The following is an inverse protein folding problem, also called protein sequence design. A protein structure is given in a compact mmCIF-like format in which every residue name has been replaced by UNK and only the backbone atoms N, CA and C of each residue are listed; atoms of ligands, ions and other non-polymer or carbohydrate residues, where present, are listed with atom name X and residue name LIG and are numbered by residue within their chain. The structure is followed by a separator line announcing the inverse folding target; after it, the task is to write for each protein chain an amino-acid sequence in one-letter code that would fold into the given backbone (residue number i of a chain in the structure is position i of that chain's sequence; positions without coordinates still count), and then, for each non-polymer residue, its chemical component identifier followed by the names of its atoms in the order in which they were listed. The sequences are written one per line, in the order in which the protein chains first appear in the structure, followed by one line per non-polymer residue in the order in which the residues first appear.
data_IF_531141195687
#
_entry.id   IF_531141195687
#
_cell.length_a   1.000
_cell.length_b   1.000
_cell.length_c   1.000
_cell.angle_alpha   90.00
_cell.angle_beta   90.00
_cell.angle_gamma   90.00
#
_symmetry.space_group_name_H-M   'P 1'
#
loop_
_entity.id
_entity.type
_entity.pdbx_description
1 polymer ?
#
# COMPACT_ATOMS: atom_id res chain seq x y z
N UNK A 1 -22.54 -48.53 44.29
CA UNK A 1 -22.06 -47.78 43.84
C UNK A 1 -23.23 -46.94 43.51
N UNK A 2 -22.96 -45.21 44.32
CA UNK A 2 -24.06 -44.79 44.68
C UNK A 2 -24.39 -43.82 43.22
N UNK A 3 -25.31 -42.84 43.16
CA UNK A 3 -25.43 -41.49 42.65
C UNK A 3 -24.75 -40.11 42.51
N UNK A 4 -23.99 -40.65 44.05
CA UNK A 4 -23.05 -39.44 44.78
C UNK A 4 -21.66 -39.48 43.71
N UNK A 5 -21.36 -40.48 43.50
CA UNK A 5 -19.90 -40.56 42.63
C UNK A 5 -20.11 -40.43 41.20
N UNK A 6 -21.34 -40.28 40.26
CA UNK A 6 -21.74 -39.48 39.09
C UNK A 6 -21.70 -38.20 39.18
N UNK A 7 -22.19 -37.75 39.85
CA UNK A 7 -22.21 -36.27 40.07
C UNK A 7 -20.97 -35.56 40.74
N UNK A 8 -20.12 -36.40 41.38
CA UNK A 8 -18.62 -35.75 41.49
C UNK A 8 -18.25 -35.32 40.35
N UNK A 9 -18.32 -36.82 39.38
CA UNK A 9 -17.69 -36.79 38.24
C UNK A 9 -17.78 -35.75 37.56
N UNK A 10 -19.21 -35.47 37.30
CA UNK A 10 -19.97 -34.61 36.58
C UNK A 10 -19.51 -32.86 36.70
N UNK A 11 -19.06 -32.92 37.95
CA UNK A 11 -18.89 -31.71 38.69
C UNK A 11 -17.57 -31.27 38.21
N UNK A 12 -16.74 -32.44 38.67
CA UNK A 12 -15.00 -32.23 38.23
C UNK A 12 -14.77 -31.78 36.76
N UNK A 13 -15.93 -32.50 36.08
CA UNK A 13 -15.45 -32.37 34.38
C UNK A 13 -15.90 -30.98 34.00
N UNK A 14 -17.26 -30.56 34.39
CA UNK A 14 -17.45 -28.99 34.35
C UNK A 14 -16.71 -28.17 34.51
N UNK A 15 -16.01 -28.25 36.04
CA UNK A 15 -14.94 -27.30 36.46
C UNK A 15 -14.05 -27.65 35.79
N UNK A 16 -13.46 -28.12 35.68
CA UNK A 16 -11.98 -28.37 34.48
C UNK A 16 -12.52 -27.82 33.03
N UNK A 17 -13.31 -27.92 32.56
CA UNK A 17 -13.81 -27.19 31.18
C UNK A 17 -13.86 -26.06 31.35
N UNK A 18 -14.34 -25.39 32.68
CA UNK A 18 -14.68 -23.98 32.61
C UNK A 18 -12.86 -23.12 33.16
N UNK A 19 -12.43 -23.87 33.75
CA UNK A 19 -10.86 -23.45 33.95
C UNK A 19 -9.98 -23.61 32.53
N UNK A 20 -10.48 -24.32 31.55
CA UNK A 20 -9.79 -24.48 30.11
C UNK A 20 -9.96 -23.46 29.54
N UNK A 21 -11.46 -22.99 29.53
CA UNK A 21 -12.05 -22.00 28.99
C UNK A 21 -11.63 -20.37 29.36
N UNK A 22 -11.49 -20.78 30.64
CA UNK A 22 -11.13 -19.32 31.37
C UNK A 22 -9.28 -19.09 31.02
N UNK A 23 -8.95 -19.81 30.93
CA UNK A 23 -6.83 -20.32 30.52
C UNK A 23 -7.41 -19.48 29.16
N UNK A 24 -7.39 -19.89 28.45
CA UNK A 24 -7.62 -19.37 26.74
C UNK A 24 -7.67 -18.18 26.75
N UNK A 25 -9.09 -17.78 27.39
CA UNK A 25 -9.64 -16.32 27.75
C UNK A 25 -8.30 -15.52 27.95
N UNK A 26 -7.84 -15.58 28.77
CA UNK A 26 -6.64 -15.44 29.82
C UNK A 26 -5.05 -15.44 28.65
N UNK A 27 -5.28 -16.16 28.29
CA UNK A 27 -3.75 -16.25 27.23
C UNK A 27 -4.34 -15.68 25.92
N UNK A 28 -5.80 -15.47 24.92
CA UNK A 28 -5.85 -14.89 24.12
C UNK A 28 -5.80 -13.10 24.32
N UNK A 29 -6.41 -12.82 25.51
CA UNK A 29 -6.21 -11.52 26.27
C UNK A 29 -5.05 -10.95 26.45
N UNK A 30 -3.93 -12.08 27.08
CA UNK A 30 -2.00 -11.37 27.02
C UNK A 30 -1.70 -11.42 25.87
N UNK A 31 -2.14 -11.90 24.67
CA UNK A 31 -1.38 -12.02 23.03
C UNK A 31 -2.07 -10.79 22.60
N UNK A 32 -3.17 -10.22 23.22
CA UNK A 32 -3.93 -8.98 22.35
C UNK A 32 -3.45 -7.83 23.10
N UNK A 33 -2.77 -8.07 24.40
CA UNK A 33 -2.23 -6.65 25.26
C UNK A 33 -0.49 -6.45 24.41
N UNK A 34 -0.52 -8.23 24.51
CA UNK A 34 1.10 -7.83 23.87
C UNK A 34 1.29 -7.54 22.47
N UNK A 35 0.42 -7.48 21.74
CA UNK A 35 0.26 -6.98 20.41
C UNK A 35 0.38 -5.58 20.44
N UNK A 36 -0.81 -4.98 21.23
CA UNK A 36 -0.58 -3.70 21.44
C UNK A 36 0.12 -2.71 21.84
N UNK A 37 0.76 -3.75 22.88
CA UNK A 37 2.05 -3.14 23.48
C UNK A 37 3.22 -2.51 22.47
N UNK A 38 3.84 -3.79 21.99
CA UNK A 38 4.57 -4.01 20.39
C UNK A 38 4.19 -2.67 19.83
N UNK A 39 3.00 -2.92 19.19
CA UNK A 39 2.71 -1.42 18.34
C UNK A 39 2.39 -0.31 18.81
N UNK A 40 2.08 0.02 20.24
CA UNK A 40 2.64 1.22 20.78
C UNK A 40 4.40 1.74 20.87
N UNK A 41 5.06 0.78 21.34
CA UNK A 41 6.16 1.06 21.36
C UNK A 41 7.19 1.26 20.05
N UNK A 42 6.57 0.35 19.07
CA UNK A 42 6.85 0.95 17.54
C UNK A 42 6.77 2.24 17.08
N UNK A 43 5.46 2.39 17.57
CA UNK A 43 4.67 3.87 17.37
C UNK A 43 5.67 5.00 17.72
N UNK A 44 5.99 4.81 18.49
CA UNK A 44 6.59 5.57 19.67
C UNK A 44 8.34 5.78 19.27
N UNK A 45 8.78 4.60 18.88
CA UNK A 45 10.29 4.62 18.34
C UNK A 45 10.05 5.24 16.86
N UNK A 46 9.44 5.31 16.41
CA UNK A 46 9.10 5.68 14.72
C UNK A 46 8.86 7.33 14.74
N UNK A 47 8.64 7.93 16.27
CA UNK A 47 7.94 9.19 16.68
C UNK A 47 9.20 9.32 16.55
N UNK A 48 9.95 8.62 17.60
CA UNK A 48 11.50 9.37 18.30
C UNK A 48 12.33 9.18 16.91
N UNK A 49 12.71 8.40 16.34
CA UNK A 49 13.33 8.51 15.16
C UNK A 49 13.12 9.59 13.95
N UNK A 50 11.72 9.67 13.66
CA UNK A 50 10.94 11.01 12.79
C UNK A 50 11.52 12.63 13.30
N UNK A 51 11.56 12.52 14.98
CA UNK A 51 12.31 13.68 15.25
C UNK A 51 13.71 14.02 15.02
N UNK A 52 14.11 12.76 15.17
CA UNK A 52 16.10 12.89 14.50
C UNK A 52 16.24 13.25 13.39
N UNK A 53 15.35 12.55 12.42
CA UNK A 53 15.21 13.08 11.00
C UNK A 53 16.10 14.68 10.70
N UNK A 54 17.00 14.38 10.09
CA UNK A 54 17.54 15.69 9.34
C UNK A 54 16.16 16.03 8.11
N UNK A 55 15.89 17.49 7.44
CA UNK A 55 15.55 17.48 6.53
C UNK A 55 16.12 17.04 5.01
N UNK A 56 15.31 17.00 4.25
CA UNK A 56 16.16 16.75 3.30
C UNK A 56 16.89 18.12 2.22
N UNK A 57 17.80 17.81 1.96
CA UNK A 57 18.59 19.23 1.54
C UNK A 57 18.26 19.59 0.16
N UNK A 58 17.55 18.79 -0.54
CA UNK A 58 17.46 19.68 -2.14
C UNK A 58 16.05 18.61 -2.32
N UNK A 59 14.59 19.16 -1.98
CA UNK A 59 13.55 17.99 -1.84
C UNK A 59 13.11 18.55 -3.74
N UNK A 60 13.34 19.30 -4.37
CA UNK A 60 12.67 19.96 -5.51
C UNK A 60 13.37 18.84 -6.40
N UNK A 61 14.75 18.68 -6.33
CA UNK A 61 15.94 17.77 -6.91
C UNK A 61 15.50 16.46 -6.83
N UNK A 62 15.38 15.63 -5.86
CA UNK A 62 15.01 14.24 -5.37
C UNK A 62 13.86 14.37 -6.02
N UNK A 63 12.43 14.90 -6.01
CA UNK A 63 11.55 14.88 -6.49
C UNK A 63 11.52 14.43 -7.99
N UNK A 64 12.49 15.37 -9.14
CA UNK A 64 12.51 15.24 -10.45
C UNK A 64 13.49 13.74 -10.52
N UNK A 65 14.07 13.81 -9.41
CA UNK A 65 15.40 11.99 -9.75
C UNK A 65 14.11 10.78 -9.69
N UNK A 66 13.40 11.18 -8.98
CA UNK A 66 12.46 10.20 -9.16
C UNK A 66 11.53 9.73 -9.80
N UNK A 67 10.84 11.20 -10.48
CA UNK A 67 10.45 10.67 -11.23
C UNK A 67 11.10 10.07 -12.91
N UNK A 68 12.28 10.79 -13.21
CA UNK A 68 13.25 10.27 -14.52
C UNK A 68 13.39 8.63 -14.13
N UNK A 69 14.18 8.44 -12.67
CA UNK A 69 14.10 7.15 -12.33
C UNK A 69 13.10 6.10 -12.38
N UNK A 70 11.71 6.58 -12.20
CA UNK A 70 10.82 5.48 -12.41
C UNK A 70 10.18 5.53 -14.46
N UNK A 71 10.14 6.21 -14.66
CA UNK A 71 10.46 6.59 -16.30
C UNK A 71 11.26 5.88 -16.73
N UNK A 72 12.13 5.70 -16.53
CA UNK A 72 13.59 4.88 -16.78
C UNK A 72 13.02 3.31 -16.67
N UNK A 73 12.32 2.79 -15.55
CA UNK A 73 11.53 2.26 -15.09
C UNK A 73 10.88 1.08 -15.98
N UNK A 74 10.21 1.74 -16.26
CA UNK A 74 9.04 1.88 -17.23
C UNK A 74 9.46 1.13 -18.88
N UNK A 75 10.18 2.13 -19.00
CA UNK A 75 11.27 2.03 -20.37
C UNK A 75 11.61 0.46 -20.21
N UNK A 76 12.60 -0.22 -19.18
CA UNK A 76 13.33 -0.62 -19.20
C UNK A 76 12.40 -1.84 -19.55
N UNK A 77 11.06 -2.07 -18.68
CA UNK A 77 10.38 -2.61 -19.08
C UNK A 77 9.55 -3.11 -20.35
N UNK A 78 8.86 -2.11 -20.39
CA UNK A 78 7.71 -2.00 -21.19
C UNK A 78 7.95 -1.14 -22.55
N UNK A 79 9.40 -0.41 -22.50
CA UNK A 79 9.43 0.12 -24.05
C UNK A 79 9.22 1.61 -23.95
N UNK A 80 9.44 2.24 -25.15
CA UNK A 80 9.00 3.62 -25.32
C UNK A 80 7.78 3.59 -25.68
N UNK A 81 6.83 3.05 -25.80
CA UNK A 81 4.98 3.17 -26.01
C UNK A 81 4.49 1.99 -24.84
N UNK A 82 4.88 2.15 -23.32
CA UNK A 82 4.55 1.30 -22.58
C UNK A 82 3.13 0.94 -22.25
N UNK A 83 1.92 2.17 -22.97
CA UNK A 83 0.63 1.75 -22.24
C UNK A 83 0.14 0.66 -24.17
N UNK A 84 1.18 1.16 -25.03
CA UNK A 84 0.89 0.39 -26.64
C UNK A 84 1.14 -1.22 -26.14
N UNK A 85 2.39 -1.47 -25.21
CA UNK A 85 2.93 -2.19 -25.10
C UNK A 85 1.35 -3.63 -24.05
N UNK A 86 1.19 -2.72 -23.32
CA UNK A 86 -0.23 -3.66 -22.07
C UNK A 86 -1.35 -3.65 -22.95
N UNK A 87 -1.27 -2.96 -24.06
CA UNK A 87 -2.80 -3.22 -24.66
C UNK A 87 -2.61 -3.99 -26.04
N UNK A 88 -1.14 -4.04 -26.35
CA UNK A 88 -0.93 -5.48 -27.09
C UNK A 88 -1.29 -7.00 -26.55
N UNK A 89 -1.09 -6.69 -24.85
CA UNK A 89 -0.81 -8.06 -24.07
C UNK A 89 -2.27 -8.84 -24.01
N UNK A 90 -1.94 -10.17 -23.82
CA UNK A 90 -3.19 -10.58 -23.25
C UNK A 90 -3.16 -10.75 -21.37
N UNK A 91 -4.36 -10.83 -20.79
CA UNK A 91 -4.61 -10.69 -19.61
C UNK A 91 -3.88 -11.01 -18.41
N UNK A 92 -3.25 -12.25 -18.80
CA UNK A 92 -2.35 -12.99 -18.19
C UNK A 92 -0.85 -12.23 -18.05
N UNK A 93 -0.25 -11.71 -19.50
CA UNK A 93 1.00 -11.27 -19.11
C UNK A 93 0.81 -9.84 -18.85
N UNK A 94 -0.52 -9.11 -19.04
CA UNK A 94 -0.60 -7.99 -18.41
C UNK A 94 -0.33 -7.70 -16.78
N UNK A 95 -0.57 -9.36 -15.94
CA UNK A 95 -0.52 -9.24 -14.68
C UNK A 95 0.87 -9.56 -13.83
N UNK A 96 1.17 -10.14 -14.87
CA UNK A 96 2.96 -10.46 -14.60
C UNK A 96 3.77 -8.92 -15.28
N UNK A 97 3.19 -8.16 -16.16
CA UNK A 97 4.09 -6.98 -16.33
C UNK A 97 3.75 -6.08 -15.27
N UNK A 98 2.75 -5.66 -14.88
CA UNK A 98 2.27 -4.96 -13.75
C UNK A 98 3.11 -5.04 -12.77
N UNK A 99 3.24 -6.70 -12.37
CA UNK A 99 3.86 -6.97 -11.17
C UNK A 99 5.55 -6.53 -11.56
N UNK A 100 5.99 -7.15 -11.90
CA UNK A 100 7.36 -6.62 -12.68
C UNK A 100 7.58 -5.24 -12.61
N UNK A 101 6.77 -4.23 -13.57
CA UNK A 101 7.22 -2.91 -13.59
C UNK A 101 6.63 -2.40 -12.20
N UNK A 102 5.94 -2.85 -11.13
CA UNK A 102 5.79 -1.94 -9.79
C UNK A 102 7.62 -2.84 -9.57
N UNK A 103 7.93 -3.74 -9.64
CA UNK A 103 9.26 -4.47 -8.44
C UNK A 103 10.06 -3.23 -9.02
N UNK A 104 10.35 -3.16 -10.83
CA UNK A 104 11.96 -1.79 -11.04
C UNK A 104 11.35 -0.37 -10.73
N UNK A 105 10.00 -0.39 -10.35
CA UNK A 105 9.81 1.54 -9.87
C UNK A 105 9.91 1.01 -8.52
N UNK A 106 9.88 0.40 -7.58
CA UNK A 106 10.18 0.26 -6.25
C UNK A 106 11.50 0.20 -6.30
N UNK A 107 12.16 -0.54 -6.61
CA UNK A 107 13.77 -0.35 -6.66
C UNK A 107 14.49 1.08 -7.31
N UNK A 108 14.09 1.34 -8.15
CA UNK A 108 14.42 2.78 -8.28
C UNK A 108 14.06 3.45 -7.89
N UNK A 109 13.15 3.32 -6.85
CA UNK A 109 12.47 4.37 -5.50
C UNK A 109 13.06 4.07 -4.22
N UNK A 110 14.37 3.68 -4.41
CA UNK A 110 14.93 2.78 -3.43
C UNK A 110 14.02 2.12 -1.82
N UNK A 111 12.66 1.41 -2.48
CA UNK A 111 11.81 0.78 -1.74
C UNK A 111 11.86 -0.62 -2.04
N UNK A 112 11.82 -1.67 -0.79
CA UNK A 112 11.31 -3.11 -0.90
C UNK A 112 9.79 -2.77 -1.78
N UNK A 113 9.69 -3.61 -2.62
CA UNK A 113 8.53 -3.83 -3.51
C UNK A 113 7.68 -4.79 -2.38
N UNK A 114 6.87 -4.53 -2.81
CA UNK A 114 5.58 -5.27 -2.36
C UNK A 114 4.87 -6.33 -2.99
N UNK A 115 4.03 -6.74 -2.74
CA UNK A 115 3.58 -7.77 -3.38
C UNK A 115 2.02 -6.79 -4.35
N UNK A 116 2.09 -7.32 -5.80
CA UNK A 116 1.09 -6.70 -6.42
C UNK A 116 0.08 -8.15 -6.38
N UNK A 117 -1.32 -7.94 -6.42
CA UNK A 117 -2.75 -8.78 -6.79
C UNK A 117 -3.45 -8.49 -7.39
N UNK A 118 -4.23 -8.77 -8.19
CA UNK A 118 -5.57 -8.74 -9.05
C UNK A 118 -6.43 -8.80 -8.25
N UNK A 119 -7.67 -8.00 -7.77
CA UNK A 119 -8.99 -8.04 -7.43
C UNK A 119 -10.50 -7.80 -7.86
N UNK A 120 -10.94 -8.04 -7.59
CA UNK A 120 -12.27 -7.93 -8.13
C UNK A 120 -12.79 -6.43 -7.63
N UNK A 121 -12.66 -5.30 -7.98
CA UNK A 121 -13.10 -4.24 -7.44
C UNK A 121 -14.42 -3.76 -7.98
N UNK A 122 -15.45 -3.07 -7.36
CA UNK A 122 -16.22 -2.25 -7.59
C UNK A 122 -15.89 -0.63 -7.70
N UNK A 123 -15.76 0.22 -8.90
CA UNK A 123 -15.89 1.59 -8.55
C UNK A 123 -14.18 2.37 -8.24
N UNK A 124 -13.47 1.36 -8.34
CA UNK A 124 -11.79 1.46 -8.16
C UNK A 124 -11.18 0.78 -9.42
N UNK A 125 -9.79 1.78 -9.47
CA UNK A 125 -8.91 1.25 -10.49
C UNK A 125 -8.26 0.32 -9.98
N UNK A 126 -7.40 0.50 -8.66
CA UNK A 126 -6.65 -0.20 -7.60
C UNK A 126 -6.09 0.17 -6.25
N UNK A 127 -5.59 -0.19 -5.63
CA UNK A 127 -5.50 0.28 -4.15
C UNK A 127 -4.03 0.12 -3.79
N UNK A 128 -3.53 0.80 -2.81
CA UNK A 128 -2.32 -0.03 -1.68
C UNK A 128 -2.85 -0.17 -0.47
N UNK A 129 -3.08 -1.55 0.34
CA UNK A 129 -3.26 -1.68 1.65
C UNK A 129 -1.53 -1.24 2.41
N UNK A 130 -1.85 -0.54 3.23
CA UNK A 130 -0.88 0.24 4.45
C UNK A 130 -0.43 -1.04 5.03
N UNK A 131 -1.44 -1.64 5.43
CA UNK A 131 -1.69 -2.89 6.52
C UNK A 131 -1.10 -3.93 5.92
N UNK A 132 -1.35 -4.78 4.75
CA UNK A 132 -0.69 -5.62 4.22
C UNK A 132 -0.06 -5.20 3.62
N UNK A 133 0.77 -4.46 2.90
CA UNK A 133 1.53 -4.12 2.11
C UNK A 133 1.61 -4.82 0.87
N UNK A 134 0.32 -4.06 0.24
CA UNK A 134 0.27 -4.84 -0.86
C UNK A 134 -0.40 -4.22 -1.86
N UNK A 135 -0.27 -3.94 -3.38
CA UNK A 135 -0.68 -3.02 -4.21
C UNK A 135 -2.39 -4.29 -4.97
N UNK A 136 -3.62 -3.34 -4.71
CA UNK A 136 -4.09 -4.68 -5.92
C UNK A 136 -4.92 -3.91 -6.64
N UNK A 137 -4.47 -4.65 -8.35
CA UNK A 137 -5.09 -3.55 -8.80
C UNK A 137 -6.42 -4.51 -9.44
N UNK A 138 -7.19 -3.50 -9.99
CA UNK A 138 -8.78 -4.15 -10.36
C UNK A 138 -8.48 -4.94 -11.44
N UNK A 139 -8.92 -6.71 -11.69
CA UNK A 139 -8.65 -7.76 -12.39
C UNK A 139 -9.78 -7.38 -13.48
N UNK A 140 -11.06 -6.51 -13.30
CA UNK A 140 -11.57 -6.11 -14.83
C UNK A 140 -10.81 -5.35 -15.50
N UNK A 141 -9.75 -4.41 -15.01
CA UNK A 141 -9.45 -3.39 -16.00
C UNK A 141 -8.61 -4.36 -16.49
N UNK A 142 -7.45 -5.14 -15.38
CA UNK A 142 -6.78 -6.33 -16.21
C UNK A 142 -7.11 -7.35 -17.19
N UNK A 143 -8.49 -7.42 -16.96
CA UNK A 143 -8.85 -8.76 -18.07
C UNK A 143 -9.77 -8.38 -19.37
N UNK A 144 -9.78 -6.91 -19.26
CA UNK A 144 -10.08 -6.22 -20.35
C UNK A 144 -10.00 -6.31 -21.46
N UNK A 145 -11.08 -7.25 -22.35
CA UNK A 145 -10.36 -7.34 -24.04
C UNK A 145 -12.36 -7.09 -24.97
N UNK A 146 -11.78 -6.24 -25.77
CA UNK A 146 -10.99 -5.27 -25.95
C UNK A 146 -10.81 -4.04 -25.38
N UNK A 147 -9.19 -4.19 -24.99
CA UNK A 147 -8.87 -2.54 -23.92
C UNK A 147 -8.33 -1.54 -25.15
N UNK A 148 -8.97 -0.37 -24.86
CA UNK A 148 -8.69 1.08 -25.40
C UNK A 148 -7.42 1.18 -25.10
N UNK A 149 -6.45 2.43 -25.70
CA UNK A 149 -5.66 2.97 -25.46
C UNK A 149 -5.48 3.97 -24.36
N UNK A 150 -6.52 4.69 -24.08
CA UNK A 150 -6.69 4.91 -22.78
C UNK A 150 -6.84 4.29 -21.21
N UNK A 151 -7.88 2.90 -21.50
CA UNK A 151 -7.71 2.08 -20.49
C UNK A 151 -6.48 1.27 -20.03
N UNK A 152 -5.49 1.39 -21.11
CA UNK A 152 -4.06 1.26 -21.15
C UNK A 152 -3.32 2.08 -20.70
N UNK A 153 -3.32 3.27 -20.77
CA UNK A 153 -2.93 4.61 -20.26
C UNK A 153 -3.42 4.40 -18.21
N UNK A 154 -4.64 4.26 -18.62
CA UNK A 154 -5.57 3.92 -16.88
C UNK A 154 -4.46 3.10 -15.73
N UNK A 155 -4.66 2.06 -16.92
CA UNK A 155 -3.65 0.90 -16.27
C UNK A 155 -2.37 0.95 -15.83
N UNK A 156 -1.43 1.60 -16.43
CA UNK A 156 0.04 2.20 -16.36
C UNK A 156 -0.23 3.17 -15.15
N UNK A 157 -1.09 4.22 -15.26
CA UNK A 157 -1.47 5.07 -14.27
C UNK A 157 -1.38 4.79 -13.06
N UNK A 158 -2.25 3.58 -12.65
CA UNK A 158 -2.64 2.98 -11.97
C UNK A 158 -1.62 2.20 -10.87
N UNK A 159 -0.90 1.71 -11.71
CA UNK A 159 0.42 1.36 -10.87
C UNK A 159 1.37 2.05 -10.60
N UNK A 160 1.74 3.42 -10.78
CA UNK A 160 2.45 3.83 -11.04
C UNK A 160 1.62 4.52 -9.64
N UNK A 161 0.99 5.02 -9.35
CA UNK A 161 -0.47 5.83 -8.50
C UNK A 161 -0.04 5.11 -7.03
N UNK A 162 -0.24 3.65 -7.11
CA UNK A 162 -0.38 2.86 -5.94
C UNK A 162 1.22 2.70 -5.44
N UNK A 163 1.75 2.20 -6.59
CA UNK A 163 3.67 2.14 -6.04
C UNK A 163 4.10 3.40 -5.54
N UNK A 164 3.64 4.64 -5.89
CA UNK A 164 3.84 5.71 -5.26
C UNK A 164 2.98 6.08 -3.98
N UNK A 165 1.56 5.47 -3.25
CA UNK A 165 1.55 5.04 -2.23
C UNK A 165 2.71 4.04 -1.11
N UNK A 166 2.68 3.34 -2.24
CA UNK A 166 3.92 2.33 -1.22
C UNK A 166 5.35 3.28 -0.58
N UNK A 167 5.43 3.86 -2.31
CA UNK A 167 7.16 5.02 -1.58
C UNK A 167 6.50 6.07 0.02
N UNK A 168 5.27 6.27 -0.32
CA UNK A 168 4.84 7.63 0.60
C UNK A 168 4.95 6.94 2.30
N UNK A 169 4.42 6.04 2.41
CA UNK A 169 4.24 4.86 3.15
C UNK A 169 6.08 5.32 3.92
N UNK A 170 6.79 4.30 2.84
CA UNK A 170 8.35 4.37 3.97
C UNK A 170 8.80 6.02 4.01
N UNK A 171 8.51 6.70 3.03
CA UNK A 171 9.14 7.90 2.95
C UNK A 171 8.70 8.61 4.61
N UNK A 172 7.41 8.27 5.62
CA UNK A 172 7.23 9.12 5.86
C UNK A 172 7.77 8.46 7.53
N UNK A 173 8.61 7.43 7.36
CA UNK A 173 9.24 7.06 8.54
C UNK A 173 10.73 7.49 8.46
N UNK A 174 10.77 7.43 6.98
CA UNK A 174 12.76 7.97 6.91
C UNK A 174 12.68 9.06 6.20
N UNK A 175 11.96 10.25 6.07
CA UNK A 175 11.90 11.05 4.96
C UNK A 175 13.01 11.66 3.98
N UNK A 176 14.16 11.86 5.07
CA UNK A 176 15.85 12.21 4.40
C UNK A 176 16.26 11.30 3.72
N UNK A 177 15.90 9.95 3.54
CA UNK A 177 16.45 8.88 2.94
C UNK A 177 15.75 9.06 1.68
N UNK A 178 14.78 9.37 1.59
CA UNK A 178 14.11 9.04 0.39
C UNK A 178 13.91 11.20 -0.50
N UNK A 179 15.14 11.88 0.54
CA UNK A 179 14.98 13.12 -0.41
C UNK A 179 13.76 13.82 0.02
N UNK A 180 12.66 13.87 0.81
CA UNK A 180 10.96 14.36 0.91
C UNK A 180 11.23 15.09 2.31
N UNK A 181 11.13 16.25 2.12
CA UNK A 181 11.37 16.74 3.26
C UNK A 181 10.47 16.35 4.76
N UNK A 182 10.80 17.24 5.83
CA UNK A 182 9.94 16.48 7.44
C UNK A 182 8.09 17.35 7.11
N UNK A 183 8.24 17.97 6.32
CA UNK A 183 7.34 19.31 6.13
C UNK A 183 6.02 17.74 5.32
N UNK A 184 6.67 17.88 3.92
CA UNK A 184 5.71 16.50 3.14
C UNK A 184 5.27 15.41 4.55
N UNK A 185 6.51 14.72 4.49
CA UNK A 185 5.97 13.44 5.17
C UNK A 185 5.28 13.40 6.45
N UNK A 186 5.58 14.98 7.58
CA UNK A 186 4.63 15.18 8.29
C UNK A 186 3.05 15.26 7.93
N UNK A 187 2.65 16.28 7.11
CA UNK A 187 1.62 16.22 6.13
C UNK A 187 1.13 14.72 5.77
N UNK A 188 1.64 13.98 4.70
CA UNK A 188 1.12 12.74 5.12
C UNK A 188 1.07 11.76 5.68
N UNK A 189 1.53 11.92 6.97
CA UNK A 189 1.88 10.86 8.08
C UNK A 189 0.22 11.61 8.85
N UNK A 190 0.10 12.49 8.67
CA UNK A 190 -1.43 12.95 9.23
C UNK A 190 -2.11 12.69 8.79
N UNK A 191 -2.37 13.10 7.15
CA UNK A 191 -3.56 12.32 6.43
C UNK A 191 -3.86 11.05 6.63
N UNK A 192 -2.55 10.35 6.35
CA UNK A 192 -2.54 8.58 6.16
C UNK A 192 -3.78 8.02 7.73
N UNK A 193 -3.61 9.18 8.89
CA UNK A 193 -4.39 8.80 10.14
C UNK A 193 -5.69 8.91 10.07
N UNK A 194 -5.70 10.19 9.32
CA UNK A 194 -7.44 10.45 8.86
C UNK A 194 -8.00 10.51 7.12
N UNK A 195 -7.16 9.41 7.02
CA UNK A 195 -7.58 9.20 5.23
C UNK A 195 -9.26 9.19 5.03
N UNK A 196 -9.31 10.00 4.45
CA UNK A 196 -11.06 9.91 3.66
C UNK A 196 -10.99 9.14 2.23
N UNK A 197 -11.78 7.95 2.56
CA UNK A 197 -12.39 6.98 1.34
C UNK A 197 -12.89 7.61 0.51
N UNK A 198 -13.17 7.17 -0.87
CA UNK A 198 -14.00 7.61 -1.99
C UNK A 198 -15.11 7.55 -1.59
N UNK A 199 -15.70 6.23 -1.03
CA UNK A 199 -17.27 6.27 -1.17
C UNK A 199 -17.27 7.13 0.63
N UNK A 200 -16.66 7.67 1.47
CA UNK A 200 -17.03 8.81 2.67
C UNK A 200 -17.08 10.39 1.37
N UNK A 201 -16.62 10.29 0.58
CA UNK A 201 -16.71 12.17 0.12
C UNK A 201 -15.71 11.76 -1.17
N UNK A 202 -16.12 11.64 -2.93
CA UNK A 202 -15.49 11.76 -3.34
C UNK A 202 -14.79 13.01 -3.92
N UNK A 203 -15.04 13.74 -3.65
CA UNK A 203 -14.33 15.14 -3.93
C UNK A 203 -13.01 15.38 -2.96
N UNK A 204 -13.52 15.61 -1.22
CA UNK A 204 -12.35 15.61 -0.60
C UNK A 204 -11.61 14.36 -1.00
N UNK A 205 -11.66 13.33 -0.94
CA UNK A 205 -11.03 12.32 -1.37
C UNK A 205 -9.97 12.49 -2.39
N UNK A 206 -9.74 12.88 -3.76
CA UNK A 206 -9.13 13.73 -4.57
C UNK A 206 -8.01 14.76 -4.40
N UNK A 207 -8.88 15.71 -3.32
CA UNK A 207 -7.82 17.00 -3.23
C UNK A 207 -7.02 16.42 -1.53
N UNK A 208 -7.18 15.17 -1.42
CA UNK A 208 -6.00 14.74 0.26
C UNK A 208 -4.38 15.45 -0.52
N UNK A 209 -3.68 15.72 0.52
CA UNK A 209 -2.57 15.44 -0.02
C UNK A 209 -1.79 14.47 -0.66
N UNK A 210 -2.19 13.38 -0.10
CA UNK A 210 -1.36 11.90 -0.18
C UNK A 210 -2.03 11.67 -1.76
N UNK A 211 -3.50 11.80 -2.06
CA UNK A 211 -3.78 11.21 -3.02
C UNK A 211 -3.20 12.52 -4.17
N UNK A 212 -3.21 14.07 -4.22
CA UNK A 212 -2.82 14.95 -4.93
C UNK A 212 -1.57 14.36 -5.46
N UNK A 213 -0.11 14.51 -4.26
CA UNK A 213 0.95 14.38 -4.65
C UNK A 213 1.04 13.07 -5.31
N UNK A 214 0.22 11.97 -5.21
CA UNK A 214 0.22 10.60 -6.04
C UNK A 214 -0.21 11.11 -7.60
N UNK A 215 -1.13 11.67 -7.78
CA UNK A 215 -1.84 11.94 -9.27
C UNK A 215 -0.40 13.39 -9.71
N UNK A 216 -0.11 13.69 -8.78
CA UNK A 216 1.02 14.87 -9.82
C UNK A 216 1.77 14.15 -10.13
N UNK A 217 2.75 13.09 -9.09
CA UNK A 217 3.73 12.15 -9.50
C UNK A 217 3.32 11.36 -10.89
N UNK A 218 2.14 10.47 -10.80
CA UNK A 218 1.61 10.10 -12.11
C UNK A 218 1.81 10.97 -12.90
N UNK A 219 1.13 11.76 -13.26
CA UNK A 219 0.89 12.90 -14.02
C UNK A 219 2.01 13.28 -15.08
N UNK A 220 2.99 13.70 -14.17
CA UNK A 220 4.39 14.21 -14.61
C UNK A 220 4.84 12.82 -15.30
N UNK A 221 4.89 11.76 -15.04
CA UNK A 221 5.26 10.19 -15.40
C UNK A 221 4.51 10.26 -17.10
N UNK A 222 3.45 9.87 -16.50
CA UNK A 222 2.87 9.29 -17.97
C UNK A 222 2.83 10.59 -19.29
N UNK A 223 2.99 12.02 -18.70
CA UNK A 223 3.41 12.80 -19.45
C UNK A 223 4.29 13.10 -20.08
N UNK A 224 5.38 11.97 -19.92
CA UNK A 224 6.56 11.58 -20.25
C UNK A 224 6.72 10.81 -21.50
N UNK A 225 5.58 9.86 -21.53
CA UNK A 225 5.22 9.30 -22.71
C UNK A 225 4.57 9.34 -23.73
N UNK A 226 3.34 10.14 -23.03
CA UNK A 226 2.22 10.97 -23.96
C UNK A 226 2.00 12.46 -23.78
N UNK A 227 2.68 13.20 -24.53
CA UNK A 227 2.04 14.82 -24.55
C UNK A 227 0.37 15.18 -24.72
N UNK A 228 0.02 15.25 -23.46
CA UNK A 228 -1.19 15.68 -23.33
C UNK A 228 -0.99 16.82 -24.62
N UNK A 229 -2.37 16.77 -25.57
CA UNK A 229 -2.39 17.87 -26.49
C UNK A 229 -3.44 19.00 -25.62
#
# INVERSE_FOLDING_TARGET
MTQSDSKRKSFGTKLRNKLSTLSEKISQAWKTIRQKVVKLAGETLEDIIFFFEPDSANPNESAEIHRRQTVDAIKSCLGEDPAGALLAMFPQDRELALTELHTEIAIALGIEPCLVSSEMMNGCAGLYSFSADTIAINALHIQKQPMSLIEAKELLGTICHETYHAFQHRAIVHPSRYGISKADAKIWKINFANYISPEQNPERYLYQPVEMSAYVFESAIIKRFYKED
#
